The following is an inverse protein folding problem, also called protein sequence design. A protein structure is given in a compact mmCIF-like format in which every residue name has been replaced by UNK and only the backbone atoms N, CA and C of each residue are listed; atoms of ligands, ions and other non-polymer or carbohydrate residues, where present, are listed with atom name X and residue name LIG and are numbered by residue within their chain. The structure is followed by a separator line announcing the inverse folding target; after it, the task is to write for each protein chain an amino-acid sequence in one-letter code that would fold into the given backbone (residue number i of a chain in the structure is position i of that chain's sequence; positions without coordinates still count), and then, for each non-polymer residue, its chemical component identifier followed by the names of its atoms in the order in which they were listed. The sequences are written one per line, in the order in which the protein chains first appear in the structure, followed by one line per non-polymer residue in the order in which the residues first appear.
data_IF_200577104327
#
_entry.id   IF_200577104327
#
_cell.length_a   1.000
_cell.length_b   1.000
_cell.length_c   1.000
_cell.angle_alpha   90.00
_cell.angle_beta   90.00
_cell.angle_gamma   90.00
#
_symmetry.space_group_name_H-M   'P 1'
#
loop_
_entity.id
_entity.type
_entity.pdbx_description
1 polymer ?
#
# COMPACT_ATOMS: atom_id res chain seq x y z
N UNK A 1 63.05 -5.75 17.45
CA UNK A 1 62.12 -6.16 17.18
C UNK A 1 61.00 -5.65 17.35
N UNK A 2 60.32 -5.46 15.91
CA UNK A 2 59.51 -3.98 15.39
C UNK A 2 57.80 -4.81 15.64
N UNK A 3 57.25 -4.35 16.24
CA UNK A 3 55.68 -4.82 16.43
C UNK A 3 54.86 -4.13 15.31
N UNK A 4 54.37 -4.42 14.54
CA UNK A 4 53.44 -3.63 13.28
C UNK A 4 51.62 -4.31 13.68
N UNK A 5 51.00 -3.73 14.61
CA UNK A 5 50.07 -3.56 14.99
C UNK A 5 49.28 -3.59 13.48
N UNK A 6 48.79 -4.09 12.93
CA UNK A 6 47.70 -3.94 12.01
C UNK A 6 46.15 -4.08 12.30
N UNK A 7 45.44 -2.78 12.60
CA UNK A 7 43.96 -2.51 12.54
C UNK A 7 43.60 -3.17 11.23
N UNK A 8 42.64 -3.77 11.87
CA UNK A 8 41.93 -4.05 10.40
C UNK A 8 40.69 -4.11 10.87
N UNK A 9 40.25 -2.38 9.66
CA UNK A 9 39.36 -1.92 9.79
C UNK A 9 37.99 -2.57 9.10
N UNK A 10 36.79 -3.11 9.83
CA UNK A 10 36.12 -3.75 9.47
C UNK A 10 35.20 -2.60 9.41
N UNK A 11 34.68 -2.80 7.64
CA UNK A 11 33.77 -1.65 6.99
C UNK A 11 32.11 -2.55 7.25
N UNK A 12 31.49 -1.50 8.44
CA UNK A 12 30.38 -2.44 8.70
C UNK A 12 29.40 -1.84 7.29
N UNK A 13 28.71 -2.55 6.29
CA UNK A 13 28.16 -2.46 4.87
C UNK A 13 26.56 -2.36 5.63
N UNK A 14 26.20 -0.96 6.20
CA UNK A 14 24.66 -0.51 6.20
C UNK A 14 24.00 -0.66 5.14
N UNK A 15 23.43 -2.20 5.14
CA UNK A 15 22.32 -2.20 4.01
C UNK A 15 21.36 -1.44 4.58
N UNK A 16 21.33 0.02 4.05
CA UNK A 16 20.19 0.79 3.55
C UNK A 16 19.18 0.23 3.15
N UNK A 17 17.78 -0.42 3.44
CA UNK A 17 17.04 -0.46 2.78
C UNK A 17 16.06 0.61 2.48
N UNK A 18 16.12 0.60 0.99
CA UNK A 18 15.74 1.59 0.27
C UNK A 18 14.32 1.71 0.30
N UNK A 19 13.61 2.69 0.66
CA UNK A 19 11.94 2.83 1.28
C UNK A 19 11.82 3.29 -0.04
N UNK A 20 10.89 2.06 -0.41
CA UNK A 20 10.42 2.55 -1.96
C UNK A 20 9.51 3.61 -2.41
N UNK A 21 10.55 4.44 -3.16
CA UNK A 21 9.66 5.77 -2.75
C UNK A 21 8.24 5.69 -4.37
N UNK A 22 7.19 6.09 -3.77
CA UNK A 22 5.87 6.52 -4.65
C UNK A 22 6.83 7.13 -5.86
N UNK A 23 6.17 6.29 -7.01
CA UNK A 23 5.98 7.24 -8.45
C UNK A 23 5.14 8.73 -8.46
N UNK A 24 5.29 9.55 -9.01
CA UNK A 24 4.81 11.21 -9.31
C UNK A 24 3.38 10.36 -9.39
N UNK A 25 2.21 9.41 -10.46
CA UNK A 25 1.21 8.76 -10.38
C UNK A 25 0.68 8.29 -8.99
N UNK A 26 1.63 7.27 -8.21
CA UNK A 26 1.16 6.80 -7.26
C UNK A 26 1.20 7.47 -6.32
N UNK A 27 1.92 8.74 -6.04
CA UNK A 27 1.47 10.06 -5.41
C UNK A 27 0.43 10.68 -5.59
N UNK A 28 0.13 10.78 -6.94
CA UNK A 28 -1.65 11.56 -7.36
C UNK A 28 -2.53 10.65 -6.72
N UNK A 29 -2.09 9.45 -6.96
CA UNK A 29 -3.47 8.11 -6.16
C UNK A 29 -3.24 8.35 -4.62
N UNK A 30 -1.79 8.63 -3.99
CA UNK A 30 -2.11 8.70 -2.24
C UNK A 30 -2.82 10.00 -1.89
N UNK A 31 -2.82 11.15 -2.52
CA UNK A 31 -3.20 12.42 -2.16
C UNK A 31 -4.85 12.30 -2.37
N UNK A 32 -5.27 11.61 -3.40
CA UNK A 32 -6.95 11.61 -3.57
C UNK A 32 -7.64 10.54 -2.59
N UNK A 33 -6.75 9.57 -2.09
CA UNK A 33 -6.99 8.27 -1.35
C UNK A 33 -7.13 9.41 -0.03
N UNK A 34 -5.86 9.85 0.22
CA UNK A 34 -5.88 10.81 1.67
C UNK A 34 -7.33 11.56 2.15
N UNK A 35 -7.70 12.72 1.12
CA UNK A 35 -8.24 13.30 1.06
C UNK A 35 -9.51 12.30 1.16
N UNK A 36 -10.33 11.85 0.24
CA UNK A 36 -11.12 10.91 0.06
C UNK A 36 -11.78 10.27 1.33
N UNK A 37 -10.97 9.38 1.28
CA UNK A 37 -11.05 7.84 2.42
C UNK A 37 -9.91 7.50 3.57
N UNK A 38 -9.03 8.39 4.15
CA UNK A 38 -8.17 8.31 5.15
C UNK A 38 -9.01 8.63 6.34
N UNK A 39 -10.23 9.27 6.67
CA UNK A 39 -11.04 9.20 7.45
C UNK A 39 -11.93 8.24 7.64
N UNK A 40 -12.03 7.31 7.41
CA UNK A 40 -12.17 5.78 7.51
C UNK A 40 -11.03 4.61 7.13
N UNK A 41 -10.55 4.72 6.29
CA UNK A 41 -9.61 3.50 5.63
C UNK A 41 -8.23 4.22 6.32
N UNK A 42 -7.68 3.08 6.95
CA UNK A 42 -5.64 3.39 7.04
C UNK A 42 -5.59 3.05 5.21
N UNK A 43 -5.07 4.11 4.39
CA UNK A 43 -4.86 4.05 3.09
C UNK A 43 -3.83 4.02 2.93
N UNK A 44 -2.89 3.59 3.87
CA UNK A 44 -1.02 3.15 3.39
C UNK A 44 -0.74 1.88 3.39
N UNK A 45 0.78 1.48 4.02
CA UNK A 45 1.40 0.46 4.25
C UNK A 45 1.49 0.51 5.54
N UNK A 46 0.90 1.03 6.80
CA UNK A 46 0.80 0.89 7.78
C UNK A 46 -0.22 1.26 8.59
N UNK A 47 -0.69 1.45 9.97
CA UNK A 47 -2.21 1.90 10.75
C UNK A 47 -3.03 0.79 10.71
N UNK A 48 -4.08 2.19 11.11
CA UNK A 48 -5.89 1.35 11.28
C UNK A 48 -6.67 2.02 10.96
N UNK A 49 -7.87 2.15 10.29
CA UNK A 49 -8.67 2.89 10.27
C UNK A 49 -9.39 3.66 11.34
N UNK A 50 -10.19 4.81 11.86
CA UNK A 50 -10.90 4.88 12.34
C UNK A 50 -12.26 4.26 12.27
N UNK A 51 -12.69 3.73 11.03
CA UNK A 51 -13.85 2.80 11.18
C UNK A 51 -13.80 1.75 11.28
N UNK A 52 -13.72 0.51 12.20
CA UNK A 52 -13.34 -0.83 12.95
C UNK A 52 -14.08 -1.60 11.70
N UNK A 53 -15.00 -1.34 10.25
CA UNK A 53 -15.43 -2.31 9.47
C UNK A 53 -14.67 -1.80 8.04
N UNK A 54 -14.48 -1.06 8.10
CA UNK A 54 -13.50 -0.59 7.07
C UNK A 54 -12.17 -0.92 6.47
N UNK A 55 -12.20 -1.70 5.55
CA UNK A 55 -11.17 -2.46 5.06
C UNK A 55 -9.58 -1.44 4.80
N UNK A 56 -8.19 -2.24 5.31
CA UNK A 56 -7.07 -1.83 5.16
C UNK A 56 -6.82 -1.81 3.44
N UNK A 57 -6.33 -0.85 2.80
CA UNK A 57 -5.92 -0.87 1.51
C UNK A 57 -4.89 -1.65 1.51
N UNK A 58 -3.95 -1.70 1.88
CA UNK A 58 -2.58 -2.83 1.84
C UNK A 58 -3.35 -4.34 1.92
N UNK A 59 -4.49 -4.41 2.29
CA UNK A 59 -4.88 -5.93 2.27
C UNK A 59 -6.00 -6.00 1.38
N UNK A 60 -6.14 -5.33 0.48
CA UNK A 60 -7.38 -5.80 -0.73
C UNK A 60 -6.98 -6.59 -1.56
N UNK A 61 -6.12 -6.43 -2.04
CA UNK A 61 -5.43 -7.97 -2.76
C UNK A 61 -6.13 -9.26 -2.55
N UNK A 62 -6.37 -9.36 -0.83
CA UNK A 62 -6.43 -10.95 -0.55
C UNK A 62 -8.08 -10.97 -0.78
N UNK A 63 -8.70 -9.76 -1.20
CA UNK A 63 -10.46 -10.14 -1.60
C UNK A 63 -10.55 -10.16 -3.03
N UNK A 64 -9.83 -8.92 -3.70
CA UNK A 64 -9.64 -8.61 -5.26
C UNK A 64 -8.40 -8.31 -6.01
N UNK A 65 -8.66 -8.84 -7.06
CA UNK A 65 -7.00 -8.28 -8.19
C UNK A 65 -7.83 -6.59 -8.12
N UNK A 66 -6.55 -5.92 -7.96
CA UNK A 66 -6.85 -4.43 -7.70
C UNK A 66 -7.56 -3.57 -8.75
N UNK A 67 -7.26 -4.13 -9.71
CA UNK A 67 -7.41 -3.87 -11.47
C UNK A 67 -9.29 -3.80 -11.49
N UNK A 68 -9.81 -5.19 -10.58
CA UNK A 68 -11.06 -5.54 -10.64
C UNK A 68 -11.81 -3.69 -10.29
N UNK A 69 -10.87 -2.87 -9.96
CA UNK A 69 -11.76 -2.08 -8.69
C UNK A 69 -12.20 -0.41 -9.68
N UNK A 70 -11.03 -0.75 -11.45
CA UNK A 70 -11.40 0.18 -12.20
C UNK A 70 -12.28 0.60 -12.74
N UNK A 71 -13.41 -0.12 -12.97
CA UNK A 71 -15.01 -0.08 -13.10
C UNK A 71 -15.84 0.56 -11.63
N UNK A 72 -15.82 -0.38 -10.98
CA UNK A 72 -16.34 0.63 -9.71
C UNK A 72 -16.18 2.21 -9.51
N UNK A 73 -14.52 2.45 -9.26
CA UNK A 73 -14.33 3.85 -9.53
C UNK A 73 -14.71 5.13 -10.10
N UNK A 74 -15.07 4.24 -11.55
CA UNK A 74 -15.40 4.78 -12.43
C UNK A 74 -16.76 5.20 -12.79
N UNK A 75 -17.64 4.78 -12.47
CA UNK A 75 -19.05 4.30 -12.26
C UNK A 75 -19.48 4.85 -10.88
N UNK A 76 -18.68 4.96 -9.87
CA UNK A 76 -19.77 4.87 -8.67
C UNK A 76 -19.24 3.40 -7.99
N UNK A 77 -18.69 4.03 -6.96
CA UNK A 77 -18.03 3.01 -6.35
C UNK A 77 -19.19 2.87 -5.09
N UNK A 78 -20.17 1.81 -4.98
CA UNK A 78 -21.29 1.84 -4.06
C UNK A 78 -21.29 0.64 -3.04
N UNK A 79 -20.71 1.01 -2.01
CA UNK A 79 -20.19 -0.75 -1.26
C UNK A 79 -21.45 -1.09 -0.60
N UNK A 80 -22.62 -0.83 -0.20
CA UNK A 80 -23.60 -1.31 0.23
C UNK A 80 -23.37 -1.21 2.03
N UNK A 81 -22.32 -0.34 2.24
CA UNK A 81 -22.50 0.62 3.81
C UNK A 81 -22.42 1.56 3.95
N UNK A 82 -23.66 1.64 4.61
CA UNK A 82 -24.57 2.99 5.26
C UNK A 82 -23.54 4.08 5.21
N UNK A 83 -22.12 4.11 6.24
CA UNK A 83 -21.48 4.85 6.23
C UNK A 83 -20.26 5.39 5.45
N UNK A 84 -20.37 4.47 4.11
CA UNK A 84 -19.28 4.93 3.43
C UNK A 84 -20.20 5.49 1.83
N UNK A 85 -19.65 6.85 2.13
CA UNK A 85 -20.12 7.46 0.81
C UNK A 85 -20.14 7.24 -0.71
N UNK A 86 -20.73 7.64 -1.27
CA UNK A 86 -20.53 7.00 -2.87
C UNK A 86 -19.53 8.28 -3.32
N UNK A 87 -18.54 7.16 -4.27
CA UNK A 87 -17.77 8.50 -5.15
C UNK A 87 -17.41 7.74 -6.53
N UNK A 88 -17.30 9.03 -7.15
CA UNK A 88 -17.16 8.68 -8.43
C UNK A 88 -15.78 9.08 -9.09
N UNK A 89 -14.82 8.79 -9.83
CA UNK A 89 -13.30 9.43 -10.16
C UNK A 89 -13.11 9.38 -11.78
N UNK A 90 -12.50 10.11 -12.23
CA UNK A 90 -12.15 10.40 -13.65
C UNK A 90 -11.35 9.07 -14.26
N UNK A 91 -11.27 8.91 -15.22
CA UNK A 91 -10.41 7.99 -15.84
C UNK A 91 -8.58 8.25 -15.56
N UNK A 92 -8.35 9.24 -15.64
CA UNK A 92 -7.11 9.70 -15.20
C UNK A 92 -6.71 9.39 -12.88
N UNK A 93 -8.14 9.57 -12.82
CA UNK A 93 -8.08 9.26 -11.10
C UNK A 93 -8.29 7.86 -10.74
N UNK A 94 -8.71 7.05 -11.63
CA UNK A 94 -8.86 5.81 -11.58
C UNK A 94 -7.87 5.29 -11.88
N UNK A 95 -6.59 5.50 -12.54
CA UNK A 95 -5.36 5.20 -13.29
C UNK A 95 -4.11 5.49 -11.92
N UNK A 96 -4.43 6.67 -11.35
CA UNK A 96 -3.60 7.40 -10.44
C UNK A 96 -3.48 6.48 -9.02
N UNK A 97 -5.23 6.15 -8.70
CA UNK A 97 -5.35 5.07 -7.30
C UNK A 97 -5.02 3.76 -7.33
N UNK A 98 -5.53 3.04 -9.16
CA UNK A 98 -4.79 1.64 -9.16
C UNK A 98 -4.02 1.76 -9.06
N UNK A 99 -2.57 2.34 -9.73
CA UNK A 99 -1.18 2.51 -9.68
C UNK A 99 -0.45 2.64 -7.97
N UNK A 100 -1.19 3.67 -6.70
CA UNK A 100 -1.42 3.52 -5.63
C UNK A 100 -1.34 2.49 -4.97
N UNK A 101 -2.86 1.63 -5.09
CA UNK A 101 -3.40 0.44 -4.52
C UNK A 101 -2.23 -0.38 -4.60
N UNK A 102 -1.68 -0.63 -5.97
CA UNK A 102 -1.20 -1.77 -6.56
C UNK A 102 0.47 -1.60 -5.38
N UNK A 103 0.92 -0.71 -5.25
CA UNK A 103 2.52 0.10 -5.06
C UNK A 103 2.49 -0.72 -3.23
N UNK A 104 1.05 -0.35 -2.74
CA UNK A 104 0.91 -0.62 -1.39
C UNK A 104 0.55 -1.98 -0.92
N UNK A 105 0.11 -3.17 -1.92
CA UNK A 105 -0.35 -4.28 -1.21
C UNK A 105 0.65 -5.26 -0.29
N UNK A 106 0.12 -5.48 0.52
CA UNK A 106 0.86 -6.88 1.30
C UNK A 106 1.12 -8.07 0.43
N UNK A 107 2.56 -9.28 0.68
CA UNK A 107 2.47 -9.75 -0.02
C UNK A 107 1.52 -11.06 0.77
N UNK A 108 0.83 -12.26 -0.16
CA UNK A 108 -0.31 -12.88 0.50
C UNK A 108 0.36 -13.47 1.72
N UNK A 109 0.51 -14.40 2.90
CA UNK A 109 0.39 -14.68 3.53
C UNK A 109 0.91 -16.32 3.35
N UNK A 110 1.95 -16.39 3.83
CA UNK A 110 2.76 -17.85 3.42
C UNK A 110 1.82 -18.97 3.58
N UNK A 111 1.78 -19.98 2.38
CA UNK A 111 1.18 -21.40 2.18
C UNK A 111 1.11 -21.83 3.69
N UNK A 112 0.56 -21.94 4.18
CA UNK A 112 0.52 -23.36 5.17
C UNK A 112 1.02 -24.66 5.24
N UNK A 113 2.40 -24.30 6.18
CA UNK A 113 2.79 -26.10 5.89
C UNK A 113 2.33 -27.36 6.21
N UNK A 114 2.55 -27.84 4.69
CA UNK A 114 1.77 -28.68 5.14
C UNK A 114 3.00 -29.75 5.81
N UNK A 115 1.98 -30.16 6.78
CA UNK A 115 2.80 -30.94 7.54
C UNK A 115 2.39 -32.73 6.88
N UNK A 116 3.66 -33.24 6.41
CA UNK A 116 3.86 -34.35 5.80
C UNK A 116 3.34 -35.80 7.04
#
# INVERSE_FOLDING_TARGET
MRWVVGTAFAAALASAALAQEFTPQERRGEALLARLCAGCHAIGRTGVGAHPEAPLFRALSRRYKIEALEEALAEGLTSGHPDMPDFQFSAEEVGDVIAYLNAIQEPPPPAPLQRR
#
